data_IF_124877598093
#
_entry.id   IF_124877598093
#
_cell.length_a   1.000
_cell.length_b   1.000
_cell.length_c   1.000
_cell.angle_alpha   90.00
_cell.angle_beta   90.00
_cell.angle_gamma   90.00
#
_symmetry.space_group_name_H-M   'P 1'
#
loop_
_entity.id
_entity.type
_entity.pdbx_description
1 polymer ?
#
# COMPACT_ATOMS: atom_id res chain seq x y z
N UNK A 1 -0.06 9.22 -22.09
CA UNK A 1 -1.47 9.81 -22.11
C UNK A 1 -2.97 9.05 -22.52
N UNK A 2 -3.61 8.40 -22.12
CA UNK A 2 -4.94 7.99 -22.62
C UNK A 2 -5.68 9.23 -22.54
N UNK A 3 -6.04 9.51 -23.95
CA UNK A 3 -6.58 10.58 -24.33
C UNK A 3 -8.04 10.06 -24.31
N UNK A 4 -9.05 10.97 -23.42
CA UNK A 4 -10.66 10.50 -23.88
C UNK A 4 -10.63 11.63 -25.07
N UNK A 5 -10.75 10.63 -26.43
CA UNK A 5 -11.42 10.92 -27.83
C UNK A 5 -13.41 11.03 -27.30
N UNK A 6 -13.66 12.71 -27.03
CA UNK A 6 -15.07 12.79 -26.88
C UNK A 6 -15.39 12.67 -28.65
N UNK A 7 -15.74 11.89 -28.73
CA UNK A 7 -16.43 11.87 -29.88
C UNK A 7 -18.25 11.41 -29.72
N UNK A 8 -18.41 12.27 -30.11
CA UNK A 8 -20.10 13.20 -30.70
C UNK A 8 -21.31 12.10 -30.76
N UNK A 9 -22.36 12.88 -30.19
CA UNK A 9 -23.61 12.25 -30.29
C UNK A 9 -24.00 12.23 -31.24
N UNK A 10 -24.82 10.43 -31.59
CA UNK A 10 -25.35 10.01 -32.57
C UNK A 10 -26.61 9.23 -31.93
N UNK A 11 -27.62 9.69 -31.99
CA UNK A 11 -28.63 8.97 -31.42
C UNK A 11 -28.99 7.36 -32.20
N UNK A 12 -29.69 6.09 -31.71
CA UNK A 12 -30.81 5.17 -31.71
C UNK A 12 -30.24 3.57 -30.97
N UNK A 13 -30.60 3.52 -29.80
CA UNK A 13 -30.74 2.27 -28.91
C UNK A 13 -30.34 0.67 -29.40
N UNK A 14 -30.08 -0.09 -28.72
CA UNK A 14 -29.74 -0.18 -27.45
C UNK A 14 -28.36 -0.71 -26.95
N UNK A 15 -27.26 -0.23 -26.90
CA UNK A 15 -25.65 -1.08 -26.53
C UNK A 15 -25.86 -1.92 -25.49
N UNK A 16 -26.53 -2.97 -25.46
CA UNK A 16 -26.04 -3.98 -24.12
C UNK A 16 -24.69 -4.71 -24.85
N UNK A 17 -23.47 -3.92 -24.40
CA UNK A 17 -21.99 -4.59 -24.85
C UNK A 17 -20.94 -3.72 -24.50
N UNK A 18 -20.56 -3.09 -23.66
CA UNK A 18 -19.58 -2.27 -23.34
C UNK A 18 -18.58 -2.62 -23.72
N UNK A 19 -18.14 -2.49 -25.55
CA UNK A 19 -16.61 -2.70 -26.01
C UNK A 19 -15.70 -1.67 -25.55
N UNK A 20 -15.23 -2.37 -24.06
CA UNK A 20 -13.54 -2.15 -23.92
C UNK A 20 -13.04 -2.24 -24.33
N UNK A 21 -12.33 -1.11 -25.19
CA UNK A 21 -11.43 -2.06 -26.07
C UNK A 21 -9.98 -2.04 -25.35
N UNK A 22 -10.13 -3.63 -26.52
CA UNK A 22 -9.07 -4.40 -25.97
C UNK A 22 -7.22 -3.44 -25.72
N UNK A 23 -7.21 -2.75 -26.10
CA UNK A 23 -5.86 -1.75 -26.01
C UNK A 23 -5.83 -0.99 -24.83
N UNK A 24 -6.99 -0.94 -24.16
CA UNK A 24 -7.19 -0.61 -22.40
C UNK A 24 -7.05 -1.91 -21.85
N UNK A 25 -6.27 -2.72 -21.70
CA UNK A 25 -5.65 -3.65 -20.62
C UNK A 25 -5.69 -2.56 -19.53
N UNK A 26 -6.51 -2.19 -18.42
CA UNK A 26 -6.36 -1.66 -17.50
C UNK A 26 -5.21 -2.32 -16.39
N UNK A 27 -4.12 -2.28 -16.91
CA UNK A 27 -3.20 -2.35 -15.22
C UNK A 27 -3.49 -1.74 -13.89
N UNK A 28 -5.20 -2.92 -13.14
CA UNK A 28 -5.74 -2.37 -12.42
C UNK A 28 -4.96 -2.63 -11.19
N UNK A 29 -4.50 -1.76 -10.42
CA UNK A 29 -3.95 -1.54 -9.24
C UNK A 29 -4.98 -1.88 -8.11
N UNK A 30 -4.32 -2.57 -7.41
CA UNK A 30 -5.02 -2.90 -5.96
C UNK A 30 -4.16 -3.18 -4.76
N UNK A 31 -4.53 -3.48 -3.72
CA UNK A 31 -4.30 -3.78 -2.61
C UNK A 31 -5.23 -4.62 -2.13
N UNK A 32 -4.95 -5.87 -1.73
CA UNK A 32 -5.67 -7.35 -0.81
C UNK A 32 -5.56 -7.54 0.38
N UNK A 33 -4.33 -7.00 1.19
CA UNK A 33 -4.15 -7.06 2.36
C UNK A 33 -2.75 -7.09 2.69
N UNK A 34 -2.42 -6.41 3.98
CA UNK A 34 -1.45 -6.29 4.98
C UNK A 34 -1.33 -7.59 5.44
N UNK A 35 0.22 -8.26 5.54
CA UNK A 35 0.38 -9.71 6.14
C UNK A 35 0.49 -9.25 7.75
N UNK A 36 1.38 -8.39 7.74
CA UNK A 36 1.98 -8.06 9.57
C UNK A 36 1.26 -7.38 9.98
N UNK A 37 0.16 -7.41 10.78
CA UNK A 37 -1.14 -6.80 11.54
C UNK A 37 -0.24 -5.81 12.77
N UNK A 38 0.69 -6.18 13.10
CA UNK A 38 1.33 -4.88 13.74
C UNK A 38 2.46 -4.64 14.21
N UNK A 39 3.05 -3.80 14.92
CA UNK A 39 4.51 -3.40 14.92
C UNK A 39 4.78 -2.15 16.40
N UNK A 40 6.08 -2.34 16.43
CA UNK A 40 6.95 -1.20 17.38
C UNK A 40 6.30 0.18 17.23
N UNK A 41 6.06 0.67 18.37
CA UNK A 41 5.97 2.68 17.76
C UNK A 41 7.24 3.17 17.66
N UNK A 42 8.45 2.22 17.61
CA UNK A 42 9.52 2.99 17.23
C UNK A 42 9.72 2.93 15.98
N UNK A 43 9.10 2.50 15.18
CA UNK A 43 8.80 1.92 14.23
C UNK A 43 9.94 0.47 13.68
N UNK A 44 10.41 0.74 12.38
CA UNK A 44 11.35 -0.74 12.20
C UNK A 44 10.79 -2.04 11.88
N UNK A 45 9.42 -2.15 11.89
CA UNK A 45 8.78 -3.27 11.44
C UNK A 45 8.76 -3.14 9.97
N UNK A 46 9.14 -4.86 9.10
CA UNK A 46 8.93 -4.74 7.97
C UNK A 46 7.60 -5.11 7.63
N UNK A 47 6.65 -4.62 6.96
CA UNK A 47 5.50 -4.53 6.57
C UNK A 47 5.00 -5.56 5.46
N UNK A 48 4.22 -6.19 5.09
CA UNK A 48 3.92 -7.15 3.52
C UNK A 48 2.93 -6.44 2.81
N UNK A 49 2.88 -6.04 1.75
CA UNK A 49 1.59 -5.64 1.19
C UNK A 49 1.01 -6.52 0.00
N UNK A 50 0.35 -7.05 0.05
CA UNK A 50 0.03 -8.40 -1.09
C UNK A 50 -1.45 -7.46 -1.88
N UNK A 51 -1.20 -7.32 -3.48
CA UNK A 51 -1.85 -7.17 -3.82
C UNK A 51 -1.56 -7.00 -5.38
N UNK A 52 -2.10 -6.54 -6.61
CA UNK A 52 -1.76 -6.90 -7.68
C UNK A 52 -1.43 -5.44 -8.79
N UNK A 53 -0.49 -5.15 -9.56
CA UNK A 53 -0.01 -3.78 -10.66
C UNK A 53 0.55 -2.71 -9.84
N UNK A 54 1.46 -3.37 -8.95
CA UNK A 54 2.48 -2.48 -8.39
C UNK A 54 3.73 -2.09 -9.13
N UNK A 55 4.17 -1.21 -8.87
CA UNK A 55 5.43 -0.77 -9.84
C UNK A 55 6.24 -1.71 -9.44
N UNK A 56 7.51 -2.28 -10.61
CA UNK A 56 8.48 -2.93 -10.44
C UNK A 56 9.73 -2.24 -10.68
N UNK A 57 9.61 -1.12 -11.15
CA UNK A 57 10.82 0.07 -11.41
C UNK A 57 10.48 0.56 -10.36
N UNK A 58 11.25 0.81 -9.09
CA UNK A 58 11.52 1.57 -7.84
C UNK A 58 12.00 2.79 -7.95
N UNK A 59 13.18 2.99 -9.33
CA UNK A 59 13.79 3.97 -9.61
C UNK A 59 13.51 5.69 -10.24
N UNK A 60 12.09 5.00 -10.84
CA UNK A 60 11.31 6.05 -11.71
C UNK A 60 9.66 5.87 -11.15
N UNK A 61 9.42 6.75 -10.35
CA UNK A 61 7.92 6.50 -9.85
C UNK A 61 7.54 6.06 -8.49
N UNK A 62 7.52 4.43 -9.13
CA UNK A 62 8.25 3.54 -8.32
C UNK A 62 6.70 3.53 -7.23
N UNK A 63 6.61 2.38 -6.04
CA UNK A 63 6.12 2.68 -4.74
C UNK A 63 6.13 3.40 -4.00
N UNK A 64 4.99 4.37 -3.21
CA UNK A 64 5.00 4.76 -2.27
C UNK A 64 3.88 4.36 -1.30
N UNK A 65 4.55 4.52 0.33
CA UNK A 65 3.12 3.47 0.70
C UNK A 65 3.29 4.45 2.19
N UNK A 66 1.60 4.66 2.57
CA UNK A 66 1.49 5.42 3.47
C UNK A 66 0.94 4.81 4.76
N UNK A 67 0.68 4.80 6.29
CA UNK A 67 -0.11 4.17 7.07
C UNK A 67 -0.58 5.45 7.67
N UNK A 68 -2.28 5.54 7.07
CA UNK A 68 -3.05 6.36 7.98
C UNK A 68 -3.98 6.55 8.87
N UNK A 69 -3.99 7.35 9.76
CA UNK A 69 -4.99 7.46 11.03
C UNK A 69 -5.93 8.57 11.22
N UNK A 70 -6.57 8.74 11.91
CA UNK A 70 -7.60 10.10 12.02
C UNK A 70 -7.00 11.29 12.23
N UNK A 71 -5.61 10.82 12.31
CA UNK A 71 -4.50 12.34 13.44
C UNK A 71 -2.96 12.62 12.53
N UNK A 72 -2.87 11.07 11.71
CA UNK A 72 -1.37 10.84 11.88
C UNK A 72 -1.15 10.10 10.21
N UNK A 73 -0.55 10.73 9.35
CA UNK A 73 0.37 9.86 8.41
C UNK A 73 1.40 9.76 8.89
N UNK A 74 2.06 8.35 8.40
CA UNK A 74 3.25 7.95 8.40
C UNK A 74 4.04 7.29 7.28
N UNK A 75 4.73 7.61 6.69
CA UNK A 75 5.38 6.72 5.20
C UNK A 75 5.92 5.77 6.04
N UNK A 76 6.15 4.88 5.24
CA UNK A 76 6.57 3.58 5.27
C UNK A 76 7.18 3.13 4.22
N UNK A 77 8.69 3.06 4.24
CA UNK A 77 9.86 3.09 3.63
C UNK A 77 10.17 1.94 2.73
N UNK A 78 9.93 2.24 1.35
CA UNK A 78 9.47 0.90 0.86
C UNK A 78 11.11 0.63 0.30
N UNK A 79 10.90 -1.00 0.22
CA UNK A 79 12.19 -1.77 -0.13
C UNK A 79 12.49 -2.47 -1.40
N UNK A 80 13.10 -1.51 -2.23
CA UNK A 80 13.58 -1.91 -3.25
C UNK A 80 13.09 -3.15 -3.85
N UNK A 81 14.87 -3.77 -2.99
CA UNK A 81 15.06 -5.83 -3.50
C UNK A 81 13.28 -6.38 -2.82
N UNK A 82 12.95 -6.03 -2.14
CA UNK A 82 11.79 -7.22 -1.21
C UNK A 82 10.56 -7.21 -2.15
N UNK A 83 10.40 -5.67 -3.63
CA UNK A 83 8.74 -5.43 -3.88
C UNK A 83 8.85 -6.22 -4.99
N UNK A 84 7.64 -6.40 -5.51
CA UNK A 84 7.32 -6.90 -7.31
C UNK A 84 6.10 -6.45 -7.22
N UNK A 85 5.55 -6.96 -8.50
CA UNK A 85 3.90 -6.32 -9.27
C UNK A 85 3.34 -6.81 -8.19
N UNK A 86 3.16 -8.20 -7.14
CA UNK A 86 2.45 -8.61 -6.57
C UNK A 86 2.69 -8.28 -5.50
N UNK A 87 3.43 -7.89 -4.65
CA UNK A 87 3.87 -7.64 -3.30
C UNK A 87 4.50 -6.62 -3.01
N UNK A 88 4.28 -5.32 -2.13
CA UNK A 88 5.27 -4.41 -1.67
C UNK A 88 5.50 -4.78 -0.05
N UNK A 89 6.75 -4.56 -0.11
CA UNK A 89 7.60 -4.74 1.24
C UNK A 89 8.19 -3.58 1.80
N UNK A 90 7.45 -3.18 3.04
CA UNK A 90 7.81 -1.73 3.43
C UNK A 90 8.50 -1.61 5.21
N UNK A 91 9.33 -1.06 5.43
CA UNK A 91 9.47 -0.56 6.82
C UNK A 91 8.77 0.51 8.09
N UNK A 92 8.05 0.54 8.69
CA UNK A 92 7.67 1.57 9.28
C UNK A 92 8.41 2.29 9.60
N UNK A 93 8.27 4.13 9.66
CA UNK A 93 8.31 4.98 10.52
C UNK A 93 7.96 4.90 12.38
N UNK A 94 8.17 5.84 13.06
CA UNK A 94 7.77 5.58 14.57
C UNK A 94 6.46 6.34 14.18
N UNK A 95 5.50 6.12 15.17
CA UNK A 95 4.16 6.45 15.20
C UNK A 95 3.71 6.50 16.67
N UNK A 96 2.41 7.05 16.58
CA UNK A 96 1.30 7.02 17.78
C UNK A 96 0.81 5.69 18.50
N UNK A 97 0.89 4.78 19.36
CA UNK A 97 -0.18 3.74 19.34
C UNK A 97 -1.63 3.72 18.65
N UNK A 98 -2.14 2.53 18.27
CA UNK A 98 -3.31 2.83 17.52
C UNK A 98 -3.32 2.06 16.08
N UNK A 99 -4.52 2.05 15.76
CA UNK A 99 -5.19 1.81 14.22
C UNK A 99 -4.68 2.57 13.11
N UNK A 100 -4.04 1.85 11.87
CA UNK A 100 -3.33 2.90 11.13
C UNK A 100 -3.77 1.66 9.51
N UNK A 101 -4.35 2.83 8.34
CA UNK A 101 -4.79 1.61 7.42
C UNK A 101 -4.10 2.15 5.78
N UNK A 102 -3.72 1.41 5.07
CA UNK A 102 -2.77 1.61 4.24
C UNK A 102 -2.89 2.23 2.75
N UNK A 103 -2.35 3.22 2.70
CA UNK A 103 -2.84 3.48 1.20
C UNK A 103 -1.49 3.41 0.29
N UNK A 104 -1.57 3.26 -0.50
CA UNK A 104 -0.46 2.78 -1.60
C UNK A 104 -0.71 3.79 -2.72
N UNK A 105 0.48 4.45 -3.27
CA UNK A 105 0.53 5.37 -4.46
C UNK A 105 1.68 4.52 -5.18
N UNK A 106 1.39 4.06 -6.77
CA UNK A 106 2.11 3.98 -7.96
C UNK A 106 2.53 5.00 -8.99
N UNK A 107 3.80 4.94 -9.55
CA UNK A 107 4.01 5.73 -9.89
C UNK A 107 3.40 7.25 -9.83
N UNK A 108 3.04 8.01 -8.93
CA UNK A 108 2.54 9.08 -8.68
C UNK A 108 0.92 8.77 -8.65
N UNK A 109 0.53 7.71 -9.10
CA UNK A 109 -1.32 7.57 -9.21
C UNK A 109 -1.34 7.01 -7.97
N UNK A 110 -2.09 7.92 -6.62
CA UNK A 110 -3.09 6.75 -5.89
C UNK A 110 -4.15 6.22 -6.22
N UNK A 111 -3.61 4.54 -5.68
CA UNK A 111 -5.12 3.59 -5.63
C UNK A 111 -6.14 3.80 -5.06
N UNK A 112 -7.28 4.30 -6.20
CA UNK A 112 -8.80 4.01 -5.50
C UNK A 112 -8.94 3.45 -4.73
N UNK A 113 -10.22 4.00 -3.67
CA UNK A 113 -10.63 3.30 -2.14
C UNK A 113 -11.77 2.13 -2.77
N UNK A 114 -12.22 1.68 -3.90
CA UNK A 114 -12.69 0.84 -4.79
C UNK A 114 -11.56 -0.38 -4.80
N UNK A 115 -10.40 -0.36 -5.07
CA UNK A 115 -9.42 -1.20 -5.10
C UNK A 115 -8.58 -1.58 -3.69
N UNK A 116 -8.96 -0.61 -2.85
CA UNK A 116 -8.14 -1.24 -1.54
C UNK A 116 -8.76 -2.23 -0.70
N UNK A 117 -8.66 -3.45 -0.24
CA UNK A 117 -8.85 -4.55 0.47
C UNK A 117 -10.59 -4.55 0.29
N UNK A 118 -10.57 -5.32 -0.81
CA UNK A 118 -12.09 -5.77 -1.36
C UNK A 118 -12.96 -4.42 -1.60
N UNK A 119 -12.70 -3.10 -1.80
CA UNK A 119 -13.31 -1.70 -1.75
C UNK A 119 -13.56 -1.38 -0.51
N UNK A 120 -12.67 -1.69 0.69
CA UNK A 120 -13.00 -0.96 1.51
C UNK A 120 -11.87 -0.81 2.24
N UNK A 121 -11.24 0.77 2.60
CA UNK A 121 -9.42 0.88 2.99
C UNK A 121 -10.09 0.66 4.75
N UNK A 122 -10.67 0.82 4.87
CA UNK A 122 -10.92 0.83 6.44
C UNK A 122 -10.93 -0.56 7.26
N UNK A 123 -11.01 -1.76 6.14
CA UNK A 123 -11.29 -3.20 6.47
C UNK A 123 -10.04 -3.55 7.27
N UNK A 124 -10.29 -4.88 7.77
CA UNK A 124 -9.13 -5.09 9.00
C UNK A 124 -7.69 -5.59 8.22
N UNK A 125 -8.36 -6.13 6.98
CA UNK A 125 -7.04 -7.00 5.92
C UNK A 125 -6.29 -5.85 5.72
N UNK A 126 -6.67 -3.89 5.47
CA UNK A 126 -5.48 -2.78 5.34
C UNK A 126 -5.53 -2.79 6.70
N UNK A 127 -5.12 -3.09 7.74
CA UNK A 127 -4.95 -3.06 8.74
C UNK A 127 -3.79 -3.13 9.98
N UNK A 128 -2.77 -2.09 9.97
CA UNK A 128 -1.40 -2.05 10.73
C UNK A 128 -2.16 -1.33 12.20
N UNK A 129 -1.19 -1.92 13.12
CA UNK A 129 -1.35 -1.53 14.83
C UNK A 129 -0.39 -1.35 14.95
N UNK A 130 0.08 -0.07 15.33
CA UNK A 130 1.17 0.62 15.93
C UNK A 130 0.76 -0.07 17.78
N UNK A 131 1.78 -0.83 18.44
CA UNK A 131 1.40 -1.04 19.97
C UNK A 131 2.82 -1.16 20.59
N UNK A 132 2.75 -0.47 21.94
CA UNK A 132 3.53 -0.52 22.98
C UNK A 132 4.00 -2.29 23.13
N UNK A 133 3.16 -2.98 23.01
CA UNK A 133 3.42 -4.62 23.39
C UNK A 133 4.35 -5.30 22.33
N UNK A 134 4.83 -4.44 21.46
CA UNK A 134 5.58 -4.62 20.31
C UNK A 134 6.99 -3.73 20.10
N UNK A 135 6.61 -2.90 21.33
CA UNK A 135 7.99 -1.89 21.19
C UNK A 135 9.02 -2.57 22.11
N UNK A 136 10.38 -2.89 21.50
CA UNK A 136 11.65 -3.41 23.07
C UNK A 136 11.94 -2.24 23.56
N UNK A 137 12.16 -3.01 24.81
CA UNK A 137 12.97 -1.92 25.85
C UNK A 137 14.13 -2.50 26.30
N UNK A 138 14.99 -1.94 26.64
CA UNK A 138 16.20 -2.26 26.96
C UNK A 138 16.46 -2.06 28.33
N UNK A 139 16.27 -3.15 29.16
CA UNK A 139 16.37 -3.51 30.64
C UNK A 139 17.90 -3.50 31.11
N UNK A 140 18.86 -4.06 30.26
CA UNK A 140 20.29 -4.19 31.14
C UNK A 140 21.15 -4.46 29.92
N UNK A 141 22.04 -4.29 29.99
CA UNK A 141 23.74 -4.32 29.06
C UNK A 141 24.44 -5.09 29.72
N UNK A 142 24.65 -6.49 29.95
CA UNK A 142 26.24 -7.21 30.01
C UNK A 142 26.75 -7.51 29.24
N UNK A 143 28.33 -6.66 29.47
CA UNK A 143 29.26 -7.04 28.83
C UNK A 143 29.69 -8.12 29.34
N UNK A 144 30.41 -8.88 27.95
CA UNK A 144 30.62 -10.69 28.12
C UNK A 144 32.42 -10.62 28.45
N UNK A 145 32.17 -11.16 29.45
CA UNK A 145 34.12 -10.64 30.28
C UNK A 145 35.32 -11.24 28.77
N UNK A 146 36.13 -10.69 28.52
CA UNK A 146 37.16 -11.49 27.32
C UNK A 146 37.58 -13.13 27.95
N UNK A 147 37.55 -13.93 26.81
CA UNK A 147 38.11 -15.41 27.50
C UNK A 147 39.30 -15.61 28.45
#
# INVERSE_FOLDING_TARGET
>A
DCQIDDDEYVDNEPHTEVDIDDSCRISVRSVLKVNTIAGSLNGGTKITIDGTGFATNQYDGGNSVFLTSETEVVECKVQKDGTTEVQILCVTEPAKEGYYFVKVNVDGEDIPPEFLCGGNPKHSSCRFRYTIYNTPTITEMKQSAPP
#
